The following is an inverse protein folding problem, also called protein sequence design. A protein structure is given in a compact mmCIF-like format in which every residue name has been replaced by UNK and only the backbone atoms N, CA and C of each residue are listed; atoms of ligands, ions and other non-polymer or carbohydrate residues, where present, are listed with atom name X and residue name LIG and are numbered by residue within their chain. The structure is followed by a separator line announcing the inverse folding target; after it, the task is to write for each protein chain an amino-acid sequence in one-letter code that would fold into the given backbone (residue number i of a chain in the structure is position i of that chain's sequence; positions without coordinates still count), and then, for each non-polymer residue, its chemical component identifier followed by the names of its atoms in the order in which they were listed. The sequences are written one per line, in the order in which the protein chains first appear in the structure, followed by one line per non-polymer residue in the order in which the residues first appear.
data_IF_734520542147
#
_entry.id   IF_734520542147
#
_cell.length_a   1.000
_cell.length_b   1.000
_cell.length_c   1.000
_cell.angle_alpha   90.00
_cell.angle_beta   90.00
_cell.angle_gamma   90.00
#
_symmetry.space_group_name_H-M   'P 1'
#
loop_
_entity.id
_entity.type
_entity.pdbx_description
1 polymer ?
#
# COMPACT_ATOMS: atom_id res chain seq x y z
N UNK A 1 4.21 22.84 26.47
CA UNK A 1 3.01 22.25 26.15
C UNK A 1 2.69 20.73 25.51
N UNK A 2 2.28 20.26 25.84
CA UNK A 2 1.33 18.72 25.95
C UNK A 2 2.09 18.10 24.28
N UNK A 3 2.11 18.81 23.52
CA UNK A 3 2.55 18.84 21.95
C UNK A 3 4.23 18.03 21.60
N UNK A 4 4.58 18.50 23.02
CA UNK A 4 6.14 18.27 23.01
C UNK A 4 6.69 17.08 23.55
N UNK A 5 5.62 16.33 23.72
CA UNK A 5 5.93 15.26 24.68
C UNK A 5 5.26 14.04 23.21
N UNK A 6 4.46 14.64 22.25
CA UNK A 6 4.46 13.58 21.41
C UNK A 6 5.27 13.28 20.34
N UNK A 7 5.60 11.93 19.69
CA UNK A 7 5.99 11.38 18.86
C UNK A 7 5.85 12.35 17.53
N UNK A 8 7.25 12.74 16.82
CA UNK A 8 6.61 13.29 15.91
C UNK A 8 7.06 12.76 14.33
N UNK A 9 6.33 12.91 13.46
CA UNK A 9 7.13 12.42 11.90
C UNK A 9 7.43 13.47 10.65
N UNK A 10 8.22 13.14 10.05
CA UNK A 10 8.46 14.04 9.19
C UNK A 10 6.90 13.99 8.48
N UNK A 11 6.33 15.39 7.36
CA UNK A 11 5.53 15.30 6.44
C UNK A 11 5.71 14.49 5.56
N UNK A 12 7.46 14.52 4.90
CA UNK A 12 7.69 13.69 3.92
C UNK A 12 7.14 12.20 3.86
N UNK A 13 6.92 11.42 4.99
CA UNK A 13 6.82 10.13 5.51
C UNK A 13 5.58 9.39 5.01
N UNK A 14 4.57 10.37 5.60
CA UNK A 14 3.21 10.53 5.08
C UNK A 14 2.62 11.16 4.29
N UNK A 15 3.39 11.87 3.55
CA UNK A 15 3.18 12.01 1.59
C UNK A 15 3.28 10.83 0.50
N UNK A 16 4.34 10.08 1.38
CA UNK A 16 4.38 8.59 0.63
C UNK A 16 3.03 8.14 0.65
N UNK A 17 2.38 8.35 1.01
CA UNK A 17 0.79 7.94 0.80
C UNK A 17 -0.35 8.94 0.08
N UNK A 18 -0.88 8.65 -0.68
CA UNK A 18 -1.89 9.66 -1.07
C UNK A 18 -3.29 9.66 -0.14
N UNK A 19 -4.00 8.32 0.17
CA UNK A 19 -4.50 8.25 1.37
C UNK A 19 -4.35 8.59 2.47
N UNK A 20 -2.97 8.21 3.21
CA UNK A 20 -2.51 8.84 4.44
C UNK A 20 -2.34 10.27 4.48
N UNK A 21 -1.94 11.32 3.18
CA UNK A 21 -1.89 11.91 3.52
C UNK A 21 -2.83 12.84 3.25
N UNK A 22 -4.17 12.90 2.68
CA UNK A 22 -4.97 13.01 2.71
C UNK A 22 -5.56 13.38 3.87
N UNK A 23 -6.05 12.21 4.55
CA UNK A 23 -6.86 11.98 5.80
C UNK A 23 -6.06 12.99 7.02
N UNK A 24 -4.77 12.65 6.85
CA UNK A 24 -4.09 13.73 8.05
C UNK A 24 -4.29 15.21 7.49
N UNK A 25 -4.30 15.67 6.21
CA UNK A 25 -4.69 16.89 5.71
C UNK A 25 -6.21 17.38 5.78
N UNK A 26 -7.14 16.27 5.58
CA UNK A 26 -8.21 16.50 5.85
C UNK A 26 -8.44 16.83 7.47
N UNK A 27 -7.77 15.94 8.29
CA UNK A 27 -7.79 16.24 9.89
C UNK A 27 -7.40 17.29 10.34
N UNK A 28 -5.99 17.74 10.19
CA UNK A 28 -5.48 18.78 10.82
C UNK A 28 -5.42 20.31 9.88
N UNK A 29 -5.48 20.05 8.43
CA UNK A 29 -5.81 21.61 7.56
C UNK A 29 -6.89 21.75 7.06
N UNK A 30 -7.90 20.68 7.29
CA UNK A 30 -9.12 20.71 6.52
C UNK A 30 -9.77 20.69 5.23
N UNK A 31 -8.91 19.98 5.03
CA UNK A 31 -8.88 19.67 3.21
C UNK A 31 -7.97 20.87 2.62
N UNK A 32 -7.34 21.96 2.86
CA UNK A 32 -6.78 22.72 1.96
C UNK A 32 -5.58 22.53 1.47
N UNK A 33 -4.74 21.24 1.72
CA UNK A 33 -3.47 21.08 1.08
C UNK A 33 -2.30 21.69 1.77
N UNK A 34 -2.55 21.68 3.09
CA UNK A 34 -1.60 22.43 4.14
C UNK A 34 -0.37 21.63 3.99
N UNK A 35 -0.36 19.80 3.64
CA UNK A 35 0.84 19.05 3.81
C UNK A 35 1.70 19.15 2.43
N UNK A 36 1.42 19.56 1.51
CA UNK A 36 1.40 19.76 0.36
C UNK A 36 2.64 20.80 -0.32
N UNK A 37 2.10 21.91 0.85
CA UNK A 37 2.85 23.05 0.56
C UNK A 37 3.76 23.17 1.95
N UNK A 38 4.15 21.92 2.91
CA UNK A 38 4.77 21.96 3.98
C UNK A 38 6.10 21.24 3.13
N UNK A 39 7.46 21.97 3.73
CA UNK A 39 8.73 21.43 3.59
C UNK A 39 8.95 19.69 3.78
N UNK A 40 9.19 18.71 3.02
CA UNK A 40 9.11 17.17 3.64
C UNK A 40 9.77 16.90 4.74
N UNK A 41 10.54 18.13 5.48
CA UNK A 41 11.57 17.51 6.76
C UNK A 41 10.58 18.04 8.07
N UNK A 42 9.48 18.98 7.96
CA UNK A 42 8.80 19.54 8.97
C UNK A 42 8.20 18.45 9.39
N UNK A 43 8.41 18.30 10.74
CA UNK A 43 8.17 17.39 12.02
C UNK A 43 6.27 17.36 12.25
N UNK A 44 5.73 16.79 11.83
CA UNK A 44 4.63 16.61 12.73
C UNK A 44 4.35 16.07 13.60
N UNK A 45 4.01 16.40 14.80
CA UNK A 45 3.68 16.01 16.54
C UNK A 45 2.04 15.08 16.08
N UNK A 46 2.31 13.97 16.41
CA UNK A 46 1.28 12.84 15.86
C UNK A 46 1.01 11.98 17.30
N UNK A 47 -0.57 11.67 17.23
CA UNK A 47 -0.83 10.83 18.35
C UNK A 47 0.32 9.41 18.09
N UNK A 48 0.80 8.62 19.41
CA UNK A 48 0.95 7.44 18.86
C UNK A 48 0.22 6.26 18.45
N UNK A 49 -1.49 6.15 18.62
CA UNK A 49 -2.32 5.76 17.91
C UNK A 49 -2.57 6.10 16.59
N UNK A 50 -2.31 6.77 16.32
CA UNK A 50 -2.09 7.97 14.74
C UNK A 50 -1.10 6.92 13.96
N UNK A 51 -0.18 6.80 14.66
CA UNK A 51 1.42 6.25 13.78
C UNK A 51 1.07 5.30 13.99
N UNK A 52 0.27 4.83 14.87
CA UNK A 52 -0.07 2.92 14.86
C UNK A 52 -0.94 2.58 13.34
N UNK A 53 -1.52 3.80 13.38
CA UNK A 53 -3.05 3.66 12.29
C UNK A 53 -2.21 3.77 11.11
N UNK A 54 -1.76 4.77 10.49
CA UNK A 54 -0.88 4.87 9.57
C UNK A 54 -0.04 3.94 8.97
N UNK A 55 1.13 3.21 10.21
CA UNK A 55 1.46 2.28 9.77
C UNK A 55 0.55 0.60 9.58
N UNK A 56 -0.44 0.24 10.31
CA UNK A 56 -1.04 -0.56 9.89
C UNK A 56 -1.62 -0.70 9.15
N UNK A 57 -2.08 0.40 8.61
CA UNK A 57 -2.64 0.78 6.91
C UNK A 57 -1.45 0.45 5.68
N UNK A 58 -0.45 0.86 5.91
CA UNK A 58 0.52 0.38 4.86
C UNK A 58 1.04 -0.75 4.94
N UNK A 59 1.10 -1.38 6.24
CA UNK A 59 1.35 -2.91 6.53
C UNK A 59 0.18 -3.99 5.69
N UNK A 60 -0.98 -3.35 5.87
CA UNK A 60 -2.37 -4.43 5.38
C UNK A 60 -2.62 -3.88 3.77
N UNK A 61 -1.68 -2.58 3.50
CA UNK A 61 -1.24 -2.65 1.93
C UNK A 61 -0.78 -3.34 0.97
N UNK A 62 0.35 -3.77 1.67
CA UNK A 62 1.34 -4.74 1.47
C UNK A 62 0.98 -5.52 0.95
N UNK A 63 0.16 -6.16 2.31
CA UNK A 63 -0.29 -7.41 2.48
C UNK A 63 -1.17 -7.92 1.24
N UNK A 64 -2.02 -6.94 0.56
CA UNK A 64 -2.90 -6.77 -0.54
C UNK A 64 -2.43 -6.31 -1.70
N UNK A 65 -1.21 -6.53 -1.72
CA UNK A 65 -0.82 -6.20 -2.97
C UNK A 65 -1.01 -7.57 -3.77
N UNK A 66 -1.27 -7.44 -5.14
CA UNK A 66 -1.73 -8.48 -6.41
C UNK A 66 -0.28 -9.60 -6.82
N UNK A 67 0.46 -10.05 -5.50
CA UNK A 67 1.63 -10.31 -6.07
C UNK A 67 1.92 -12.19 -5.03
N UNK A 68 2.27 -12.89 -5.68
CA UNK A 68 2.90 -14.40 -5.29
C UNK A 68 1.64 -14.76 -3.99
N UNK A 69 2.61 -15.15 -2.99
CA UNK A 69 1.30 -15.74 -1.96
C UNK A 69 0.91 -15.12 -1.07
N UNK A 70 1.44 -13.37 -0.80
CA UNK A 70 0.10 -12.55 -0.42
C UNK A 70 -1.06 -12.53 -0.32
N UNK A 71 -2.37 -12.15 0.72
CA UNK A 71 -2.88 -12.22 0.59
C UNK A 71 -3.93 -11.39 -0.61
N UNK A 72 -3.40 -10.28 -0.96
CA UNK A 72 -3.66 -10.39 -2.49
C UNK A 72 -3.40 -10.78 -3.63
N UNK A 73 -2.47 -11.31 -3.78
CA UNK A 73 -1.86 -12.40 -4.51
C UNK A 73 -3.24 -13.40 -4.84
N UNK A 74 -3.63 -14.34 -3.52
CA UNK A 74 -4.34 -15.16 -3.68
C UNK A 74 -6.32 -14.65 -3.97
N UNK A 75 -6.25 -13.77 -3.73
CA UNK A 75 -7.40 -13.02 -4.01
C UNK A 75 -7.31 -12.54 -5.89
N UNK A 76 -5.92 -12.06 -6.05
CA UNK A 76 -5.73 -12.19 -7.61
C UNK A 76 -5.84 -13.72 -8.73
N UNK A 77 -5.28 -14.99 -7.86
CA UNK A 77 -5.29 -15.86 -8.24
C UNK A 77 -6.69 -16.42 -8.55
N UNK A 78 -7.62 -16.06 -7.14
CA UNK A 78 -9.11 -16.54 -7.61
C UNK A 78 -10.04 -16.23 -8.61
N UNK A 79 -9.72 -14.53 -8.41
CA UNK A 79 -10.64 -14.05 -9.16
C UNK A 79 -9.40 -14.03 -11.12
N UNK A 80 -8.94 -14.09 -11.08
CA UNK A 80 -8.18 -14.17 -12.39
C UNK A 80 -7.64 -15.96 -13.48
N UNK A 81 -7.60 -16.42 -12.26
CA UNK A 81 -7.49 -17.89 -12.51
C UNK A 81 -5.89 -18.15 -12.46
N UNK A 82 -5.17 -19.02 -12.25
CA UNK A 82 -3.56 -19.30 -12.47
C UNK A 82 -2.84 -18.85 -13.34
N UNK A 83 -3.31 -19.17 -15.07
CA UNK A 83 -2.43 -17.83 -16.00
C UNK A 83 -2.66 -16.63 -15.78
N UNK A 84 -3.97 -16.12 -15.62
CA UNK A 84 -3.80 -14.51 -15.54
C UNK A 84 -3.08 -14.08 -14.81
N UNK A 85 -3.11 -14.51 -12.99
CA UNK A 85 -2.88 -14.36 -12.02
C UNK A 85 -0.97 -13.98 -12.72
N UNK A 86 -0.40 -15.13 -12.86
CA UNK A 86 1.25 -15.38 -13.25
C UNK A 86 1.76 -14.00 -14.45
N UNK A 87 1.07 -13.51 -15.08
CA UNK A 87 0.87 -11.95 -16.24
C UNK A 87 0.64 -11.16 -15.40
N UNK A 88 -0.47 -10.98 -14.14
CA UNK A 88 -0.78 -9.65 -13.73
C UNK A 88 -0.10 -9.62 -12.26
N UNK A 89 0.34 -10.78 -11.70
CA UNK A 89 1.50 -10.30 -10.49
C UNK A 89 2.76 -10.26 -11.25
N UNK A 90 3.28 -10.01 -12.61
CA UNK A 90 4.34 -10.25 -12.82
C UNK A 90 4.46 -8.67 -13.23
N UNK A 91 3.39 -7.93 -14.29
CA UNK A 91 3.13 -6.59 -14.23
C UNK A 91 3.06 -6.17 -13.54
N UNK A 92 2.53 -6.10 -12.03
CA UNK A 92 2.37 -5.27 -10.77
C UNK A 92 3.95 -4.99 -10.40
N UNK A 93 4.52 -6.36 -10.00
CA UNK A 93 5.85 -6.59 -9.22
C UNK A 93 6.67 -5.81 -10.62
N UNK A 94 6.77 -5.75 -11.89
CA UNK A 94 7.52 -4.27 -12.51
C UNK A 94 7.53 -3.45 -12.48
N UNK A 95 5.68 -2.86 -12.34
CA UNK A 95 5.31 -1.10 -12.02
C UNK A 95 5.94 -0.91 -11.12
N UNK A 96 5.56 -1.72 -9.59
CA UNK A 96 6.24 -0.96 -8.42
C UNK A 96 7.63 -0.82 -8.70
N UNK A 97 8.06 -2.30 -8.94
CA UNK A 97 9.79 -2.06 -9.05
C UNK A 97 10.07 -0.56 -10.11
N UNK A 98 9.70 -0.30 -10.70
CA UNK A 98 10.07 0.84 -11.62
C UNK A 98 9.99 2.05 -11.42
N UNK A 99 8.19 2.46 -10.02
CA UNK A 99 7.91 3.39 -9.64
C UNK A 99 8.90 3.55 -8.45
N UNK A 100 9.65 2.30 -7.89
CA UNK A 100 10.27 2.35 -6.68
C UNK A 100 11.94 2.98 -6.84
N UNK A 101 12.32 2.30 -8.46
CA UNK A 101 13.76 3.19 -8.78
C UNK A 101 13.33 5.00 -9.18
N UNK A 102 12.36 5.30 -9.49
CA UNK A 102 12.20 6.56 -10.40
C UNK A 102 11.25 7.33 -8.77
N UNK A 103 11.76 7.10 -7.63
CA UNK A 103 10.55 7.71 -6.35
C UNK A 103 12.33 8.40 -6.02
N UNK A 104 12.83 9.72 -5.29
CA UNK A 104 13.62 10.62 -4.69
C UNK A 104 13.42 10.22 -3.27
N UNK A 105 12.93 9.08 -2.62
CA UNK A 105 13.08 9.17 -1.57
C UNK A 105 13.22 7.55 -0.64
N UNK A 106 13.10 7.58 1.03
CA UNK A 106 12.97 5.91 1.50
C UNK A 106 12.03 5.42 0.66
N UNK A 107 12.30 4.53 -0.04
CA UNK A 107 11.63 3.20 -1.12
C UNK A 107 11.28 2.04 -0.02
N UNK A 108 10.00 2.77 0.81
CA UNK A 108 9.54 1.51 1.61
C UNK A 108 8.71 0.51 0.45
N UNK A 109 8.34 0.28 -0.83
CA UNK A 109 8.17 0.06 -1.90
C UNK A 109 9.58 -1.06 -2.20
N UNK A 110 10.67 -0.54 -2.13
CA UNK A 110 12.09 -0.98 -2.86
C UNK A 110 12.15 -2.53 -1.90
N UNK A 111 11.99 -1.94 -0.07
CA UNK A 111 12.46 -2.58 1.01
C UNK A 111 11.68 -4.08 0.86
N UNK A 112 9.88 -3.00 0.56
CA UNK A 112 8.98 -4.58 0.33
C UNK A 112 8.99 -5.79 -0.55
N UNK A 113 9.80 -4.62 -1.95
CA UNK A 113 9.89 -6.17 -2.93
C UNK A 113 10.80 -6.97 -2.39
N UNK A 114 11.99 -6.24 -1.90
CA UNK A 114 13.46 -6.79 -2.34
C UNK A 114 13.05 -7.89 -0.96
N UNK A 115 12.35 -8.04 0.43
CA UNK A 115 11.85 -8.79 1.15
C UNK A 115 11.00 -10.12 0.52
N UNK A 116 9.77 -9.91 0.11
CA UNK A 116 9.07 -9.88 -1.05
C UNK A 116 9.86 -11.20 -1.65
N UNK A 117 10.73 -10.85 -2.69
CA UNK A 117 11.57 -11.65 -3.91
C UNK A 117 12.02 -12.91 -3.61
N UNK A 118 12.68 -12.76 -1.96
CA UNK A 118 13.72 -13.70 -1.22
C UNK A 118 12.31 -14.48 -0.24
N UNK A 119 11.13 -13.94 0.44
CA UNK A 119 10.21 -15.35 1.22
C UNK A 119 9.04 -15.69 0.47
N UNK A 120 8.96 -15.22 -0.76
CA UNK A 120 7.39 -15.47 -1.37
C UNK A 120 7.47 -16.24 -2.77
N UNK A 121 8.29 -16.80 -2.58
CA UNK A 121 8.87 -17.04 -4.11
C UNK A 121 7.98 -18.67 -4.30
N UNK A 122 7.36 -19.13 -3.23
CA UNK A 122 6.96 -20.05 -3.75
C UNK A 122 5.12 -20.68 -3.82
N UNK A 123 5.27 -21.47 -5.26
CA UNK A 123 4.02 -21.45 -5.11
C UNK A 123 2.56 -22.03 -4.63
N UNK A 124 1.90 -20.84 -4.83
CA UNK A 124 -0.01 -21.34 -3.73
C UNK A 124 -0.17 -22.97 -4.38
N UNK A 125 -0.82 -23.20 -3.07
CA UNK A 125 -1.54 -24.50 -3.41
C UNK A 125 -2.69 -24.55 -4.04
N UNK A 126 -3.14 -25.16 -5.24
CA UNK A 126 -4.65 -25.01 -5.83
C UNK A 126 -5.82 -24.22 -5.41
N UNK A 127 -6.27 -22.98 -5.65
CA UNK A 127 -7.58 -22.81 -4.99
C UNK A 127 -8.27 -23.54 -5.46
N UNK A 128 -9.58 -23.29 -4.58
CA UNK A 128 -10.73 -24.18 -4.91
C UNK A 128 -11.74 -23.90 -6.31
N UNK A 129 -11.34 -22.08 -6.35
CA UNK A 129 -11.91 -21.50 -7.12
C UNK A 129 -11.17 -21.00 -8.69
N UNK A 130 -10.26 -22.51 -8.85
CA UNK A 130 -10.09 -22.77 -10.11
C UNK A 130 -10.63 -23.59 -10.51
N UNK A 131 -11.68 -24.21 -9.88
CA UNK A 131 -12.73 -25.11 -10.32
C UNK A 131 -13.96 -24.58 -10.43
N UNK A 132 -14.50 -23.91 -9.40
CA UNK A 132 -16.04 -22.63 -9.50
C UNK A 132 -15.24 -21.03 -9.46
N UNK A 133 -16.42 -20.91 -10.53
CA UNK A 133 -16.15 -18.93 -10.83
C UNK A 133 -16.47 -18.92 -9.38
N UNK A 134 -15.71 -17.34 -9.35
CA UNK A 134 -15.91 -16.39 -7.97
C UNK A 134 -17.20 -15.59 -8.53
N UNK A 135 -17.88 -15.51 -7.05
CA UNK A 135 -18.96 -14.62 -6.85
C UNK A 135 -18.77 -12.97 -7.08
N UNK A 136 -19.72 -12.60 -7.96
CA UNK A 136 -19.76 -11.33 -8.35
C UNK A 136 -19.17 -10.03 -7.07
N UNK A 137 -19.70 -10.64 -5.92
CA UNK A 137 -19.77 -9.54 -4.41
C UNK A 137 -18.13 -9.86 -4.18
N UNK A 138 -17.55 -11.29 -4.44
CA UNK A 138 -16.24 -11.49 -4.01
C UNK A 138 -14.89 -10.56 -5.02
N UNK A 139 -15.44 -10.61 -6.07
CA UNK A 139 -14.68 -10.13 -7.27
C UNK A 139 -14.44 -8.80 -7.05
N UNK A 140 -15.65 -7.89 -6.98
CA UNK A 140 -15.94 -6.47 -6.26
C UNK A 140 -14.87 -6.42 -5.19
N UNK A 141 -15.23 -6.73 -4.35
CA UNK A 141 -14.73 -6.58 -3.17
C UNK A 141 -12.86 -6.22 -3.34
N UNK A 142 -12.50 -7.47 -3.79
CA UNK A 142 -10.78 -7.74 -4.86
C UNK A 142 -10.46 -6.75 -5.36
N UNK A 143 -11.28 -6.00 -6.42
CA UNK A 143 -11.02 -4.96 -7.26
C UNK A 143 -10.97 -3.45 -6.47
N UNK A 144 -11.78 -3.54 -5.09
CA UNK A 144 -11.56 -2.41 -4.03
C UNK A 144 -10.42 -2.38 -3.46
N UNK A 145 -10.15 -3.20 -3.06
CA UNK A 145 -9.08 -3.67 -2.25
C UNK A 145 -7.59 -3.10 -3.29
N UNK A 146 -7.60 -3.60 -4.47
CA UNK A 146 -6.83 -2.98 -4.78
C UNK A 146 -6.78 -1.76 -5.57
N UNK A 147 -7.61 -1.04 -5.36
CA UNK A 147 -7.71 0.35 -5.81
C UNK A 147 -7.32 1.27 -4.52
N UNK A 148 -7.69 1.00 -3.36
CA UNK A 148 -7.10 1.49 -2.17
C UNK A 148 -6.15 1.16 -1.83
N UNK A 149 -5.16 -0.46 -2.23
CA UNK A 149 -3.61 -0.43 -2.03
C UNK A 149 -2.97 0.67 -2.96
N UNK A 150 -3.84 0.73 -4.45
CA UNK A 150 -2.69 1.94 -5.09
C UNK A 150 -3.13 3.26 -4.27
N UNK A 151 -4.07 3.75 -3.86
CA UNK A 151 -4.09 4.75 -3.01
C UNK A 151 -2.96 4.76 -2.05
N UNK A 152 -3.03 3.80 -1.40
CA UNK A 152 -2.55 3.80 0.13
C UNK A 152 -0.59 3.67 -0.30
N UNK A 153 -0.46 2.84 -1.27
CA UNK A 153 1.62 2.37 -1.97
C UNK A 153 1.59 3.65 -2.93
N UNK A 154 0.64 4.97 -3.44
CA UNK A 154 0.88 5.96 -4.59
C UNK A 154 1.74 6.74 -3.67
N UNK A 155 2.43 7.65 -4.02
CA UNK A 155 2.87 8.74 -3.18
C UNK A 155 1.94 10.21 -3.58
N UNK A 156 1.91 10.79 -2.46
CA UNK A 156 1.02 12.52 -2.49
C UNK A 156 2.13 13.28 -3.41
N UNK A 157 2.16 13.60 -4.43
CA UNK A 157 2.84 13.74 -5.13
C UNK A 157 2.23 15.69 -4.94
#
# INVERSE_FOLDING_TARGET
SVAQLLPSLPVGFITQSTLGGTIVDLLLGGGDGILINQDPSTQIPLHPIAIGGFLGMIIHAFDLVPIGSTDGGRMSQAVLGRVWHLTFSSLVFTVLFLTSLFSDGFNLLLGFLFIYSFTQRDMEIPCKNEIDRVELPRAVAAFVSWVLVALILCPLS
#
